data_IF_670791040548
#
_entry.id   IF_670791040548
#
_cell.length_a   1.000
_cell.length_b   1.000
_cell.length_c   1.000
_cell.angle_alpha   90.00
_cell.angle_beta   90.00
_cell.angle_gamma   90.00
#
_symmetry.space_group_name_H-M   'P 1'
#
loop_
_entity.id
_entity.type
_entity.pdbx_description
1 polymer ?
#
# COMPACT_ATOMS: atom_id res chain seq x y z
N UNK A 1 -42.03 -44.92 -7.00
CA UNK A 1 -42.90 -45.77 -7.65
C UNK A 1 -41.88 -45.71 -9.15
N UNK A 2 -41.95 -46.72 -9.37
CA UNK A 2 -41.82 -48.11 -10.37
C UNK A 2 -41.83 -47.15 -11.92
N UNK A 3 -41.19 -48.03 -12.83
CA UNK A 3 -40.91 -49.07 -13.15
C UNK A 3 -40.04 -49.26 -14.60
N UNK A 4 -38.45 -49.93 -14.61
CA UNK A 4 -38.24 -50.56 -14.72
C UNK A 4 -38.50 -51.14 -16.63
N UNK A 5 -37.42 -51.06 -17.46
CA UNK A 5 -37.08 -52.34 -18.55
C UNK A 5 -36.53 -52.87 -18.67
N UNK A 6 -36.43 -54.37 -18.82
CA UNK A 6 -35.28 -55.04 -18.72
C UNK A 6 -35.51 -56.20 -19.38
N UNK A 7 -34.24 -56.59 -20.64
CA UNK A 7 -34.43 -57.80 -21.32
C UNK A 7 -33.13 -57.90 -21.98
N UNK A 8 -32.12 -59.02 -21.86
CA UNK A 8 -32.37 -60.27 -22.03
C UNK A 8 -30.87 -60.61 -21.42
N UNK A 9 -30.79 -62.30 -20.67
CA UNK A 9 -29.55 -62.65 -19.92
C UNK A 9 -29.09 -64.10 -21.35
N UNK A 10 -27.95 -64.46 -21.22
CA UNK A 10 -27.38 -65.57 -20.91
C UNK A 10 -26.60 -66.25 -22.49
N UNK A 11 -26.17 -67.70 -21.83
CA UNK A 11 -24.76 -67.64 -20.97
C UNK A 11 -23.59 -68.47 -21.30
N UNK A 12 -22.95 -68.48 -20.26
CA UNK A 12 -21.66 -69.27 -20.00
C UNK A 12 -20.58 -69.81 -21.34
N UNK A 13 -18.91 -69.61 -20.52
CA UNK A 13 -18.38 -70.40 -19.96
C UNK A 13 -18.11 -72.06 -20.36
N UNK A 14 -16.76 -72.38 -19.79
CA UNK A 14 -15.59 -72.03 -19.99
C UNK A 14 -13.82 -73.02 -20.68
N UNK A 15 -12.91 -72.71 -20.30
CA UNK A 15 -12.17 -74.04 -19.81
C UNK A 15 -10.40 -73.10 -20.20
N UNK A 16 -9.63 -73.00 -18.98
CA UNK A 16 -8.41 -73.27 -18.86
C UNK A 16 -7.03 -73.11 -20.15
N UNK A 17 -6.15 -73.00 -19.21
CA UNK A 17 -5.34 -73.46 -18.62
C UNK A 17 -4.05 -72.56 -18.66
N UNK A 18 -2.93 -72.68 -17.91
CA UNK A 18 -1.80 -71.86 -17.79
C UNK A 18 -0.91 -72.64 -18.32
N UNK A 19 0.66 -72.11 -18.74
CA UNK A 19 2.13 -72.47 -18.12
C UNK A 19 3.23 -71.37 -18.37
N UNK A 20 3.87 -71.24 -17.20
CA UNK A 20 4.99 -70.44 -16.86
C UNK A 20 6.22 -70.66 -18.08
N UNK A 21 7.09 -69.69 -18.66
CA UNK A 21 8.12 -69.68 -17.90
C UNK A 21 9.21 -68.90 -18.91
N UNK A 22 9.89 -67.98 -18.34
CA UNK A 22 11.53 -67.38 -18.43
C UNK A 22 12.23 -66.54 -19.60
N UNK A 23 12.43 -65.12 -18.78
CA UNK A 23 13.68 -64.49 -19.11
C UNK A 23 14.25 -64.14 -20.37
N UNK A 24 13.68 -62.88 -20.55
CA UNK A 24 14.83 -61.67 -20.47
C UNK A 24 14.50 -60.39 -21.08
N UNK A 25 15.00 -58.91 -20.08
CA UNK A 25 15.44 -57.48 -20.63
C UNK A 25 15.07 -57.20 -22.33
N UNK A 26 14.70 -56.23 -22.54
CA UNK A 26 15.07 -54.72 -23.27
C UNK A 26 13.67 -53.84 -22.89
N UNK A 27 13.41 -53.31 -22.19
CA UNK A 27 14.17 -51.38 -22.07
C UNK A 27 13.90 -50.64 -22.80
N UNK A 28 12.49 -50.50 -23.21
CA UNK A 28 12.67 -48.72 -24.46
C UNK A 28 11.33 -48.34 -24.74
N UNK A 29 10.99 -48.26 -23.45
CA UNK A 29 9.48 -47.02 -23.57
C UNK A 29 9.67 -46.00 -22.33
N UNK A 30 10.59 -45.37 -21.59
CA UNK A 30 10.40 -44.58 -20.30
C UNK A 30 11.17 -43.06 -20.63
N UNK A 31 11.90 -43.22 -21.89
CA UNK A 31 12.29 -41.87 -21.58
C UNK A 31 12.32 -40.78 -22.55
N UNK A 32 11.40 -40.75 -23.69
CA UNK A 32 10.60 -39.88 -24.47
C UNK A 32 9.44 -38.91 -23.35
N UNK A 33 8.96 -39.34 -22.76
CA UNK A 33 7.94 -38.32 -21.61
C UNK A 33 8.61 -37.74 -20.37
N UNK A 34 9.78 -38.04 -20.20
CA UNK A 34 10.82 -37.44 -19.63
C UNK A 34 11.41 -36.24 -19.88
N UNK A 35 12.02 -36.45 -21.34
CA UNK A 35 12.45 -35.36 -21.83
C UNK A 35 11.99 -33.77 -22.28
N UNK A 36 10.33 -34.27 -22.73
CA UNK A 36 9.37 -33.00 -22.74
C UNK A 36 9.31 -31.84 -21.53
N UNK A 37 9.23 -32.74 -20.41
CA UNK A 37 9.12 -32.09 -18.66
C UNK A 37 10.50 -31.43 -18.58
N UNK A 38 11.69 -31.84 -18.62
CA UNK A 38 12.53 -31.71 -18.08
C UNK A 38 12.99 -29.79 -18.50
N UNK A 39 12.87 -30.14 -19.82
CA UNK A 39 13.08 -28.80 -20.66
C UNK A 39 12.53 -27.86 -20.39
N UNK A 40 11.39 -27.47 -19.37
CA UNK A 40 10.92 -26.28 -18.74
C UNK A 40 11.55 -25.90 -17.59
N UNK A 41 12.69 -26.78 -16.94
CA UNK A 41 13.17 -26.37 -15.60
C UNK A 41 14.55 -25.82 -16.47
N UNK A 42 15.11 -25.76 -17.69
CA UNK A 42 16.32 -25.36 -17.94
C UNK A 42 16.35 -23.94 -18.67
N UNK A 43 15.76 -23.08 -17.68
CA UNK A 43 16.20 -21.52 -17.28
C UNK A 43 17.28 -21.39 -16.75
N UNK A 44 18.70 -21.94 -17.79
CA UNK A 44 19.93 -21.55 -17.15
C UNK A 44 20.22 -20.04 -17.72
N UNK A 45 19.61 -19.41 -18.00
CA UNK A 45 19.79 -18.26 -18.75
C UNK A 45 19.63 -17.18 -17.01
N UNK A 46 21.51 -16.95 -17.29
CA UNK A 46 22.29 -16.15 -16.16
C UNK A 46 21.12 -15.37 -15.94
N UNK A 47 20.48 -15.17 -14.76
CA UNK A 47 19.27 -13.89 -14.80
C UNK A 47 20.07 -12.86 -14.68
N UNK A 48 19.86 -11.58 -14.95
CA UNK A 48 20.71 -10.18 -14.75
C UNK A 48 20.80 -10.07 -13.37
N UNK A 49 21.65 -10.48 -12.58
CA UNK A 49 22.02 -9.71 -11.92
C UNK A 49 21.77 -8.62 -11.64
N UNK A 50 22.90 -7.55 -12.31
CA UNK A 50 22.72 -6.12 -12.19
C UNK A 50 21.13 -5.46 -12.02
N UNK A 51 20.07 -6.12 -13.14
CA UNK A 51 18.58 -5.65 -12.62
C UNK A 51 18.30 -5.81 -11.13
N UNK A 52 18.65 -7.15 -10.50
CA UNK A 52 17.84 -7.41 -9.27
C UNK A 52 18.98 -6.66 -8.28
N UNK A 53 20.04 -6.79 -8.73
CA UNK A 53 21.11 -5.24 -7.43
C UNK A 53 20.30 -3.90 -7.41
N UNK A 54 19.86 -3.40 -9.18
CA UNK A 54 19.41 -1.80 -9.32
C UNK A 54 18.28 -2.20 -8.75
N UNK A 55 17.40 -2.89 -8.69
CA UNK A 55 15.88 -3.06 -7.43
C UNK A 55 15.87 -2.61 -6.13
N UNK A 56 17.17 -4.13 -5.72
CA UNK A 56 17.15 -3.37 -4.45
C UNK A 56 17.24 -2.63 -3.90
N UNK A 57 18.82 -1.77 -4.72
CA UNK A 57 19.19 -0.32 -4.06
C UNK A 57 18.06 0.77 -4.13
N UNK A 58 17.14 0.63 -5.24
CA UNK A 58 16.01 1.50 -5.28
C UNK A 58 14.88 0.84 -4.53
N UNK A 59 14.55 -0.26 -3.95
CA UNK A 59 13.45 -0.37 -3.05
C UNK A 59 13.83 -0.15 -1.89
N UNK A 60 15.31 0.05 -1.11
CA UNK A 60 15.88 0.32 -0.22
C UNK A 60 15.47 2.26 -0.26
N UNK A 61 15.99 2.66 -1.33
CA UNK A 61 16.25 4.34 -1.31
C UNK A 61 14.74 4.32 -0.90
N UNK A 62 13.31 3.78 -2.07
CA UNK A 62 12.01 4.09 -1.59
C UNK A 62 11.60 3.87 0.10
N UNK A 63 12.26 2.80 0.37
CA UNK A 63 11.59 2.31 1.82
C UNK A 63 12.49 3.13 2.92
N UNK A 64 13.63 3.50 2.38
CA UNK A 64 13.38 5.25 3.49
C UNK A 64 12.77 6.08 3.46
N UNK A 65 12.75 6.30 1.87
CA UNK A 65 11.48 7.64 1.78
C UNK A 65 10.73 7.77 2.57
N UNK A 66 9.72 6.58 2.49
CA UNK A 66 8.42 6.31 2.83
C UNK A 66 8.76 6.18 4.65
N UNK A 67 9.46 5.73 4.91
CA UNK A 67 10.32 5.38 6.63
C UNK A 67 9.87 7.02 7.26
N UNK A 68 10.86 7.98 6.58
CA UNK A 68 10.72 9.13 6.71
C UNK A 68 9.69 10.08 6.23
N UNK A 69 9.52 10.11 5.22
CA UNK A 69 8.29 10.61 5.26
C UNK A 69 6.95 10.63 6.33
N UNK A 70 6.83 9.27 6.51
CA UNK A 70 5.75 8.72 7.24
C UNK A 70 5.24 9.59 8.88
N UNK A 71 6.37 9.97 9.89
CA UNK A 71 6.12 10.80 10.63
C UNK A 71 6.84 12.23 10.77
N UNK A 72 7.24 12.57 9.19
CA UNK A 72 7.10 14.15 8.82
C UNK A 72 5.67 14.67 8.38
N UNK A 73 5.61 15.88 7.98
CA UNK A 73 4.36 16.76 8.44
C UNK A 73 4.37 16.62 6.94
N UNK A 74 2.98 16.12 6.35
CA UNK A 74 1.92 16.46 5.11
C UNK A 74 1.44 17.53 4.84
N UNK A 75 1.55 18.19 5.86
CA UNK A 75 0.40 20.09 5.35
C UNK A 75 0.93 20.90 6.61
N UNK A 76 1.61 21.74 5.59
CA UNK A 76 1.72 23.07 6.43
C UNK A 76 0.79 23.89 6.34
N UNK A 77 -0.52 24.57 7.69
CA UNK A 77 -0.75 25.95 7.48
C UNK A 77 -0.28 27.29 8.00
N UNK A 78 -0.20 28.26 6.89
CA UNK A 78 0.24 29.20 7.13
C UNK A 78 -0.31 30.24 7.87
N UNK A 79 0.37 30.98 8.87
CA UNK A 79 0.44 31.38 9.93
C UNK A 79 -0.83 32.44 9.77
N UNK A 80 -1.45 33.10 9.18
CA UNK A 80 -2.57 33.96 8.78
C UNK A 80 -3.99 32.93 8.95
N UNK A 81 -4.14 31.77 8.62
CA UNK A 81 -5.18 30.74 8.83
C UNK A 81 -4.99 30.21 10.29
N UNK A 82 -3.75 30.39 10.58
CA UNK A 82 -3.48 29.09 12.30
C UNK A 82 -3.62 30.27 13.09
N UNK A 83 -3.87 31.57 13.27
CA UNK A 83 -4.37 32.38 13.91
C UNK A 83 -5.10 32.28 14.42
N UNK A 84 -6.23 32.43 13.46
CA UNK A 84 -7.95 32.66 12.80
C UNK A 84 -8.62 31.12 13.48
N UNK A 85 -8.18 29.93 13.30
CA UNK A 85 -8.49 29.08 13.42
C UNK A 85 -8.35 28.80 14.83
N UNK A 86 -7.09 28.60 15.50
CA UNK A 86 -6.32 28.75 16.59
C UNK A 86 -6.09 29.76 17.53
N UNK A 87 -6.85 30.45 17.74
CA UNK A 87 -6.29 32.33 18.30
C UNK A 87 -5.22 32.01 19.68
N UNK A 88 -5.33 30.75 20.64
CA UNK A 88 -4.59 30.21 21.58
C UNK A 88 -3.14 30.28 21.35
N UNK A 89 -3.28 29.87 20.20
CA UNK A 89 -1.72 29.48 19.09
C UNK A 89 -1.33 30.84 18.36
N UNK A 90 -2.10 31.80 19.22
CA UNK A 90 -1.55 33.21 17.70
C UNK A 90 -0.36 34.31 18.34
N UNK A 91 -0.35 33.52 19.37
CA UNK A 91 1.08 33.90 20.53
C UNK A 91 1.93 33.07 20.39
N UNK A 92 2.10 31.82 19.42
CA UNK A 92 3.50 31.21 18.57
C UNK A 92 3.82 31.67 17.34
N UNK A 93 5.14 32.17 17.10
CA UNK A 93 5.71 32.40 16.33
C UNK A 93 5.81 31.00 15.37
N UNK A 94 5.48 29.95 16.16
CA UNK A 94 6.06 28.26 15.23
C UNK A 94 4.23 28.09 14.48
N UNK A 95 4.79 27.90 12.98
CA UNK A 95 3.70 26.99 12.11
C UNK A 95 2.79 25.56 12.50
N UNK A 96 2.00 26.01 12.30
CA UNK A 96 0.93 24.75 12.72
C UNK A 96 1.58 23.56 11.27
N UNK A 97 1.65 22.21 11.41
CA UNK A 97 2.05 21.46 10.92
C UNK A 97 1.34 19.98 10.73
N UNK A 98 1.08 19.09 9.83
CA UNK A 98 -0.18 18.02 10.00
C UNK A 98 0.59 17.12 9.22
N UNK A 99 0.89 16.04 10.28
CA UNK A 99 1.38 14.62 9.62
C UNK A 99 0.38 14.10 9.10
N UNK A 100 0.61 12.74 9.09
CA UNK A 100 -0.41 11.35 9.67
C UNK A 100 -0.53 11.17 10.57
N UNK A 101 -0.01 11.23 11.57
CA UNK A 101 -0.24 10.62 12.64
C UNK A 101 -0.88 12.00 13.84
N UNK A 102 -0.87 13.10 13.15
CA UNK A 102 -1.32 13.79 14.28
C UNK A 102 -0.33 15.35 14.35
N UNK A 103 -1.21 16.79 14.63
CA UNK A 103 -0.91 17.82 14.52
C UNK A 103 0.29 18.16 15.52
N UNK A 104 1.44 18.91 14.91
CA UNK A 104 2.53 19.64 15.55
C UNK A 104 2.67 21.23 15.69
N UNK A 105 2.94 21.41 16.56
CA UNK A 105 3.11 23.37 16.81
C UNK A 105 4.78 23.71 16.60
N UNK A 106 4.86 23.66 14.93
CA UNK A 106 6.46 23.11 14.83
C UNK A 106 6.77 22.48 13.80
N UNK A 107 6.91 22.44 12.75
CA UNK A 107 7.83 21.01 11.99
C UNK A 107 8.18 20.22 12.28
N UNK A 108 9.51 20.89 13.03
CA UNK A 108 10.70 20.57 13.62
C UNK A 108 10.20 19.98 15.06
N UNK A 109 9.57 19.89 15.69
CA UNK A 109 9.15 19.49 17.00
C UNK A 109 8.80 18.02 17.44
N UNK A 110 9.34 17.25 18.09
CA UNK A 110 9.19 16.03 18.42
C UNK A 110 7.62 15.50 18.95
N UNK A 111 7.25 16.52 19.73
CA UNK A 111 5.97 16.54 20.20
C UNK A 111 4.38 16.66 19.57
N UNK A 112 3.46 16.43 19.56
CA UNK A 112 2.29 15.72 18.87
C UNK A 112 1.46 17.04 19.84
N UNK A 113 1.00 18.08 19.39
CA UNK A 113 -0.20 19.00 19.79
C UNK A 113 -1.60 18.32 20.03
N UNK A 114 -2.12 17.64 19.14
CA UNK A 114 -2.95 16.84 18.84
C UNK A 114 -2.97 15.75 18.31
N UNK A 115 -3.23 14.43 18.76
CA UNK A 115 -2.91 13.52 17.86
C UNK A 115 -4.33 12.39 17.13
N UNK A 116 -5.14 12.59 18.08
CA UNK A 116 -6.54 12.17 17.57
C UNK A 116 -7.28 12.81 16.63
N UNK A 117 -6.50 14.00 16.47
CA UNK A 117 -7.62 15.09 15.31
C UNK A 117 -8.80 15.30 16.10
N UNK A 118 -9.21 14.73 17.11
CA UNK A 118 -10.96 15.03 17.64
C UNK A 118 -11.68 15.78 17.86
N UNK A 119 -10.93 16.89 18.21
CA UNK A 119 -11.19 18.57 18.22
C UNK A 119 -10.99 19.08 17.19
N UNK A 120 -9.91 18.67 16.20
CA UNK A 120 -9.41 19.59 14.44
C UNK A 120 -10.42 19.05 13.27
N UNK A 121 -10.95 17.45 13.50
CA UNK A 121 -10.87 17.94 12.23
C UNK A 121 -12.25 16.64 12.17
N UNK A 122 -13.46 16.46 11.19
CA UNK A 122 -14.19 16.13 10.80
C UNK A 122 -14.21 14.62 11.14
N UNK A 123 -15.39 13.91 11.05
CA UNK A 123 -15.32 12.09 11.37
C UNK A 123 -14.79 11.90 9.68
N UNK A 124 -14.94 12.12 8.86
CA UNK A 124 -14.29 11.74 7.79
C UNK A 124 -13.14 11.84 7.22
N UNK A 125 -12.66 13.31 7.73
CA UNK A 125 -11.27 13.62 7.60
C UNK A 125 -10.40 12.39 8.49
N UNK A 126 -10.81 12.76 9.94
CA UNK A 126 -10.52 11.80 10.97
C UNK A 126 -10.46 10.52 10.26
N UNK A 127 -11.14 9.91 9.95
CA UNK A 127 -11.31 8.59 9.19
C UNK A 127 -10.15 7.83 8.54
N UNK A 128 -10.26 9.02 7.41
CA UNK A 128 -8.81 9.05 5.95
C UNK A 128 -8.01 9.03 6.69
N UNK A 129 -6.99 10.24 7.53
CA UNK A 129 -5.71 10.27 8.45
C UNK A 129 -5.73 8.73 9.08
N UNK A 130 -6.73 7.84 10.05
CA UNK A 130 -6.33 7.08 10.48
C UNK A 130 -6.35 5.50 9.20
N UNK A 131 -6.60 5.49 8.14
CA UNK A 131 -6.89 4.75 6.78
C UNK A 131 -5.65 4.85 6.41
N UNK A 132 -4.67 6.13 6.18
CA UNK A 132 -3.32 6.58 6.20
C UNK A 132 -2.41 6.08 6.97
N UNK A 133 -2.46 6.12 8.14
CA UNK A 133 -1.65 5.46 9.13
C UNK A 133 -1.53 3.69 8.91
N UNK A 134 -2.79 3.46 8.98
CA UNK A 134 -2.62 2.15 8.48
C UNK A 134 -1.81 1.55 7.03
N UNK A 135 -2.35 2.35 5.61
CA UNK A 135 -1.81 2.06 5.16
C UNK A 135 0.01 2.35 4.59
N UNK A 136 0.01 3.15 5.46
CA UNK A 136 1.84 3.46 5.64
C UNK A 136 2.15 2.21 6.27
N UNK A 137 1.86 2.38 7.40
CA UNK A 137 2.32 0.74 8.00
C UNK A 137 2.61 -0.37 7.14
N UNK A 138 1.44 -0.68 6.39
CA UNK A 138 1.31 -1.82 5.48
C UNK A 138 2.37 -1.73 4.39
N UNK A 139 2.47 -0.66 3.73
CA UNK A 139 3.23 -0.61 2.80
C UNK A 139 5.02 -1.06 3.28
N UNK A 140 5.53 -0.44 4.50
CA UNK A 140 6.71 -0.26 4.76
C UNK A 140 7.11 -1.90 5.66
N UNK A 141 5.66 -2.37 5.55
CA UNK A 141 5.94 -4.23 6.10
C UNK A 141 6.29 -4.86 4.51
N UNK A 142 5.19 -4.63 3.72
CA UNK A 142 5.82 -5.26 2.32
C UNK A 142 6.88 -4.52 1.43
N UNK A 143 7.15 -3.48 1.51
CA UNK A 143 8.21 -3.46 1.29
C UNK A 143 9.96 -3.52 1.80
N UNK A 144 9.74 -3.78 2.97
CA UNK A 144 10.94 -4.28 4.13
C UNK A 144 10.48 -6.18 3.40
N UNK A 145 9.65 -6.52 3.40
CA UNK A 145 9.57 -7.83 2.80
C UNK A 145 10.11 -8.42 1.29
N UNK A 146 9.96 -7.10 0.42
CA UNK A 146 9.90 -7.05 -0.99
C UNK A 146 11.52 -6.97 -0.75
N UNK A 147 12.20 -6.23 -0.27
CA UNK A 147 13.81 -5.85 0.10
C UNK A 147 14.87 -7.31 0.67
N UNK A 148 13.70 -7.97 1.43
CA UNK A 148 14.72 -9.31 1.99
C UNK A 148 14.19 -10.43 0.63
N UNK A 149 13.54 -10.08 0.39
CA UNK A 149 12.73 -11.27 -0.88
C UNK A 149 13.93 -11.13 -2.63
N UNK A 150 14.05 -9.35 -2.65
CA UNK A 150 15.24 -9.31 -3.45
C UNK A 150 16.56 -9.34 -2.85
N UNK A 151 16.74 -9.58 -2.05
CA UNK A 151 18.72 -10.08 -1.71
C UNK A 151 18.32 -11.25 -1.70
N UNK A 152 17.27 -12.01 -1.09
CA UNK A 152 17.34 -13.33 -1.45
C UNK A 152 17.89 -13.80 -2.84
N UNK A 153 16.75 -13.83 -3.79
CA UNK A 153 16.80 -13.31 -5.17
C UNK A 153 17.69 -13.26 -5.61
N UNK A 154 19.09 -12.17 -5.48
CA UNK A 154 20.40 -12.12 -5.56
C UNK A 154 21.27 -13.28 -5.24
N UNK A 155 21.17 -13.98 -4.09
CA UNK A 155 21.22 -15.41 -3.58
C UNK A 155 20.76 -16.33 -4.16
N UNK A 156 19.98 -16.44 -5.24
CA UNK A 156 19.49 -17.42 -6.15
C UNK A 156 18.81 -18.43 -5.16
N UNK A 157 18.39 -17.83 -4.02
CA UNK A 157 17.62 -19.13 -3.07
C UNK A 157 15.91 -19.11 -3.59
N UNK A 158 15.88 -17.81 -4.10
CA UNK A 158 14.02 -17.40 -4.32
C UNK A 158 14.03 -16.88 -5.62
N UNK A 159 12.61 -17.22 -6.57
CA UNK A 159 12.69 -16.45 -8.01
C UNK A 159 12.05 -15.31 -7.82
N UNK A 160 12.64 -14.77 -9.26
CA UNK A 160 12.66 -13.35 -9.54
C UNK A 160 11.42 -12.86 -9.50
N UNK A 161 10.22 -13.90 -9.85
CA UNK A 161 8.89 -13.73 -10.05
C UNK A 161 8.33 -13.26 -8.53
N UNK A 162 8.81 -13.76 -7.56
CA UNK A 162 8.31 -13.82 -6.38
C UNK A 162 8.42 -12.13 -5.86
N UNK A 163 9.50 -11.69 -6.14
CA UNK A 163 10.70 -10.04 -5.42
C UNK A 163 9.49 -9.40 -6.14
N UNK A 164 9.34 -9.46 -7.23
CA UNK A 164 8.24 -8.59 -8.51
C UNK A 164 6.99 -9.15 -8.25
N UNK A 165 6.27 -9.89 -7.65
CA UNK A 165 4.86 -9.70 -7.85
C UNK A 165 4.63 -8.68 -5.89
N UNK A 166 5.56 -9.44 -5.00
CA UNK A 166 5.80 -8.54 -3.97
C UNK A 166 5.87 -6.95 -3.86
N UNK A 167 6.95 -6.23 -4.61
CA UNK A 167 7.33 -4.99 -4.74
C UNK A 167 6.02 -4.72 -5.96
N UNK A 168 5.57 -5.46 -6.46
CA UNK A 168 4.57 -4.62 -7.00
C UNK A 168 3.18 -4.18 -6.42
N UNK A 169 2.86 -5.48 -5.62
CA UNK A 169 1.83 -4.91 -3.95
C UNK A 169 2.20 -3.93 -3.49
N UNK A 170 3.50 -3.65 -2.72
CA UNK A 170 3.90 -2.26 -2.25
C UNK A 170 3.82 -1.76 -2.68
N UNK A 171 3.81 -1.20 -4.04
CA UNK A 171 3.69 -0.17 -5.59
C UNK A 171 2.36 0.08 -5.42
N UNK A 172 1.29 -0.98 -5.71
CA UNK A 172 -0.50 -0.30 -5.42
C UNK A 172 -0.60 0.37 -4.10
N UNK A 173 0.09 -0.39 -2.96
CA UNK A 173 -0.23 0.02 -1.82
C UNK A 173 0.65 1.40 -1.42
N UNK A 174 1.33 1.41 -1.72
CA UNK A 174 1.79 3.22 -1.82
C UNK A 174 1.02 4.21 -2.58
N UNK A 175 0.52 3.66 -3.42
CA UNK A 175 -0.21 4.61 -4.12
C UNK A 175 -2.01 5.05 -3.42
N UNK A 176 -1.90 4.52 -2.30
CA UNK A 176 -3.36 4.46 -1.65
C UNK A 176 -2.83 5.58 -0.44
N UNK A 177 -1.87 5.98 0.30
CA UNK A 177 -1.77 7.10 1.56
C UNK A 177 -1.55 8.10 0.53
N UNK A 178 -0.95 8.38 -0.75
CA UNK A 178 -0.37 10.10 -1.40
C UNK A 178 -1.71 10.13 -2.16
N UNK A 179 -2.38 9.23 -2.20
CA UNK A 179 -3.97 9.50 -2.93
C UNK A 179 -4.86 10.50 -2.27
N UNK A 180 -4.93 9.40 -0.44
CA UNK A 180 -5.81 10.20 0.07
C UNK A 180 -5.31 11.51 0.33
N UNK A 181 -4.08 11.70 0.63
CA UNK A 181 -3.25 13.00 1.46
C UNK A 181 -3.76 13.86 0.31
N UNK A 182 -3.52 13.44 -1.05
CA UNK A 182 -4.04 14.56 -2.52
C UNK A 182 -4.72 15.11 -2.19
N UNK A 183 -6.13 13.95 -1.88
CA UNK A 183 -7.49 14.42 -2.11
C UNK A 183 -7.97 15.09 -1.04
N UNK A 184 -7.60 15.04 0.64
CA UNK A 184 -7.49 15.79 1.61
C UNK A 184 -7.61 17.37 1.22
N UNK A 185 -6.16 17.52 0.16
CA UNK A 185 -6.06 18.81 0.31
C UNK A 185 -7.27 19.43 -0.12
N UNK A 186 -7.91 19.15 -0.97
CA UNK A 186 -9.30 19.82 -1.53
C UNK A 186 -10.55 20.12 -0.87
N UNK A 187 -10.37 19.20 0.60
CA UNK A 187 -11.43 19.66 1.17
C UNK A 187 -11.52 20.43 2.15
N UNK A 188 -12.71 21.05 2.60
CA UNK A 188 -12.88 22.27 3.29
C UNK A 188 -12.96 21.67 5.40
N UNK A 189 -12.53 22.01 6.15
CA UNK A 189 -12.64 21.90 7.27
C UNK A 189 -14.02 21.78 7.77
N UNK A 190 -14.41 21.03 8.99
CA UNK A 190 -15.90 20.80 9.31
C UNK A 190 -16.07 21.98 10.46
N UNK A 191 -17.35 23.03 10.32
CA UNK A 191 -17.82 23.57 10.54
C UNK A 191 -19.10 22.93 10.52
N UNK A 192 -19.58 22.76 12.08
CA UNK A 192 -21.02 22.54 12.91
C UNK A 192 -21.93 24.09 12.99
N UNK A 193 -23.09 23.48 11.85
CA UNK A 193 -23.87 24.49 12.57
C UNK A 193 -24.63 24.50 13.97
N UNK A 194 -24.83 25.22 15.02
CA UNK A 194 -25.77 24.74 16.01
C UNK A 194 -27.00 26.14 16.48
N UNK A 195 -27.94 25.95 16.67
CA UNK A 195 -29.06 26.73 16.61
C UNK A 195 -29.66 26.59 15.34
N UNK A 196 -30.39 25.39 14.54
CA UNK A 196 -31.09 25.47 13.49
C UNK A 196 -32.77 25.58 13.74
N UNK A 197 -33.36 26.45 13.48
CA UNK A 197 -34.79 26.94 13.39
C UNK A 197 -34.77 27.63 14.49
N UNK A 198 -33.64 28.73 15.30
CA UNK A 198 -33.45 29.72 16.23
C UNK A 198 -32.92 31.05 15.54
N UNK A 199 -33.17 32.08 16.06
CA UNK A 199 -32.78 33.56 15.38
C UNK A 199 -31.22 33.14 15.56
N UNK A 200 -30.93 32.23 16.74
CA UNK A 200 -29.17 32.22 17.45
C UNK A 200 -28.30 31.22 16.51
N UNK A 201 -28.64 31.27 15.18
CA UNK A 201 -27.92 30.46 13.96
C UNK A 201 -26.52 30.85 13.89
N UNK A 202 -25.23 29.57 15.18
CA UNK A 202 -24.11 30.30 14.84
C UNK A 202 -23.28 29.02 13.80
N UNK A 203 -22.19 29.41 13.46
CA UNK A 203 -21.36 28.45 12.69
C UNK A 203 -20.27 28.09 13.49
N UNK A 204 -19.72 27.47 14.05
CA UNK A 204 -18.94 26.74 14.71
C UNK A 204 -18.30 25.79 14.31
N UNK A 205 -17.26 26.39 13.30
CA UNK A 205 -15.96 25.92 12.72
C UNK A 205 -15.20 25.24 14.05
N UNK A 206 -14.81 23.71 13.91
CA UNK A 206 -14.04 23.37 14.85
C UNK A 206 -12.03 23.86 15.04
N UNK A 207 -12.09 24.80 15.42
CA UNK A 207 -10.95 25.69 16.29
C UNK A 207 -11.44 26.22 17.24
N UNK A 208 -10.63 26.63 18.19
CA UNK A 208 -11.49 27.05 19.70
C UNK A 208 -11.64 28.49 19.07
N UNK A 209 -12.11 29.33 18.25
CA UNK A 209 -12.77 30.70 17.99
C UNK A 209 -14.20 31.05 17.86
N UNK A 210 -15.02 30.69 18.72
CA UNK A 210 -16.59 31.42 18.75
C UNK A 210 -16.66 32.90 18.13
N UNK A 211 -15.52 33.17 17.26
CA UNK A 211 -16.12 34.67 16.70
C UNK A 211 -15.78 34.28 14.96
N UNK A 212 -16.00 32.78 14.80
CA UNK A 212 -15.73 32.96 13.21
C UNK A 212 -17.29 32.98 12.70
N UNK A 213 -18.18 33.51 13.25
CA UNK A 213 -19.34 33.47 12.96
C UNK A 213 -19.23 34.24 11.37
N UNK A 214 -20.27 33.43 10.49
CA UNK A 214 -20.45 33.99 8.71
C UNK A 214 -19.51 34.55 8.05
N UNK A 215 -17.85 33.88 8.22
CA UNK A 215 -17.14 33.34 7.30
C UNK A 215 -16.91 32.11 6.74
N UNK A 216 -16.83 31.93 5.28
CA UNK A 216 -17.14 30.67 4.94
C UNK A 216 -15.06 30.64 4.57
N UNK A 217 -15.42 29.30 5.62
CA UNK A 217 -13.70 28.76 5.86
C UNK A 217 -13.32 27.81 4.89
N UNK A 218 -12.51 27.92 3.58
CA UNK A 218 -12.05 27.56 2.64
C UNK A 218 -11.40 26.12 2.71
N UNK A 219 -10.77 25.61 1.74
CA UNK A 219 -10.45 24.70 1.49
C UNK A 219 -8.87 24.70 2.09
N UNK A 220 -7.37 23.47 2.54
CA UNK A 220 -6.78 23.00 3.19
C UNK A 220 -5.73 24.09 2.33
N UNK A 221 -6.62 23.49 1.00
CA UNK A 221 -5.58 24.27 -0.44
C UNK A 221 -5.25 25.67 -0.55
N UNK A 222 -6.26 26.44 0.32
CA UNK A 222 -6.59 28.24 0.64
C UNK A 222 -5.77 28.43 2.02
N UNK A 223 -5.59 27.27 2.90
CA UNK A 223 -4.98 27.68 4.29
C UNK A 223 -3.63 27.47 4.35
N UNK A 224 -2.87 26.48 3.50
CA UNK A 224 -1.47 26.11 3.12
C UNK A 224 -0.87 25.33 2.36
N UNK A 225 -0.07 24.53 2.51
CA UNK A 225 1.03 24.24 0.91
C UNK A 225 1.36 22.51 1.78
N UNK A 226 1.65 21.80 0.85
CA UNK A 226 2.09 20.61 1.36
C UNK A 226 3.17 20.49 1.58
N UNK A 227 3.64 19.88 2.76
CA UNK A 227 5.03 19.80 3.57
C UNK A 227 5.65 18.70 3.05
N UNK A 228 6.96 18.64 3.46
CA UNK A 228 7.77 18.17 2.70
C UNK A 228 7.80 16.20 2.68
N UNK A 229 6.54 15.74 4.08
CA UNK A 229 6.42 14.46 4.07
C UNK A 229 5.55 13.93 2.85
N UNK A 230 5.06 14.53 2.04
CA UNK A 230 4.12 14.41 0.55
C UNK A 230 4.70 14.33 -0.04
N UNK A 231 5.35 15.23 -0.50
CA UNK A 231 6.93 15.06 -1.52
C UNK A 231 8.00 13.87 -1.51
N UNK A 232 8.20 13.47 0.16
CA UNK A 232 8.95 12.30 0.00
C UNK A 232 7.84 11.31 -0.17
N UNK A 233 6.72 10.80 -0.48
CA UNK A 233 6.25 9.99 -0.43
C UNK A 233 5.56 9.72 -1.72
N UNK A 234 5.34 10.48 -2.51
CA UNK A 234 5.53 10.60 -4.08
C UNK A 234 6.70 10.57 -4.53
N UNK A 235 7.51 11.02 -4.23
CA UNK A 235 8.86 10.47 -4.52
C UNK A 235 9.96 8.83 -4.20
N UNK A 236 8.96 8.56 -3.04
CA UNK A 236 9.41 7.17 -2.85
C UNK A 236 8.41 6.07 -4.15
N UNK A 237 6.98 6.53 -4.11
CA UNK A 237 6.28 5.88 -5.00
C UNK A 237 7.03 6.16 -6.16
N UNK A 238 7.44 7.05 -6.86
CA UNK A 238 8.12 7.19 -8.60
C UNK A 238 8.92 6.19 -8.55
N UNK A 239 10.07 5.87 -7.72
CA UNK A 239 11.35 5.44 -7.61
C UNK A 239 11.15 3.95 -7.59
N UNK A 240 9.91 3.22 -6.75
CA UNK A 240 9.12 2.46 -6.80
C UNK A 240 8.55 1.67 -7.96
N UNK A 241 8.36 2.40 -8.75
CA UNK A 241 7.94 2.51 -10.15
C UNK A 241 9.08 2.11 -10.96
N UNK A 242 9.92 2.90 -11.03
CA UNK A 242 11.47 2.25 -11.73
C UNK A 242 12.17 0.90 -11.32
N UNK A 243 12.10 0.71 -9.48
CA UNK A 243 12.82 -0.38 -9.33
C UNK A 243 11.88 -1.23 -10.01
N UNK A 244 10.44 -1.47 -9.85
CA UNK A 244 9.50 -2.51 -10.51
C UNK A 244 10.04 -2.61 -12.37
N UNK A 245 10.11 -1.78 -12.82
CA UNK A 245 10.59 -1.54 -14.29
C UNK A 245 12.03 -2.86 -14.03
N UNK A 246 13.17 -2.12 -13.41
CA UNK A 246 14.18 -2.92 -13.41
C UNK A 246 13.96 -4.63 -13.15
N UNK A 247 13.16 -4.88 -11.95
CA UNK A 247 12.63 -5.99 -11.40
C UNK A 247 11.86 -7.42 -12.88
N UNK A 248 11.41 -6.49 -13.67
CA UNK A 248 10.49 -8.06 -14.58
C UNK A 248 11.67 -7.73 -15.90
N UNK A 249 12.46 -6.76 -15.81
CA UNK A 249 13.16 -6.42 -17.43
C UNK A 249 14.18 -7.53 -18.04
N UNK A 250 14.33 -8.63 -18.33
CA UNK A 250 15.04 -9.20 -18.73
C UNK A 250 16.45 -7.96 -19.53
N UNK A 251 17.52 -7.97 -18.39
CA UNK A 251 18.50 -6.98 -18.81
C UNK A 251 19.57 -8.13 -18.52
#
# INVERSE_FOLDING_TARGET
MSTKEKEVRSPHEPLNEATNEVKSHSSTESEEEKVVKKDKYDRGGKHPIVGLIVYSVLQFIALLLVVVATPISMYKMNDGWRDKLYPELASSSKQLCVSAWGMKLGCNQKGYHNRDFTSTFCYRVRVNFKIVEAFCIMTIGFMVFGLVMGILSIFQKVGKGATGSIGTFAMVLCVVPWGIIAGMYYQKPCCETTGWGTNDKSVNCRGNNTNIVDEDIPGFKDMGSYAAGFGLLVAAWAIQVVAIVFAFVPM
#
